data_IF_778980929429
#
_entry.id   IF_778980929429
#
_cell.length_a   1.000
_cell.length_b   1.000
_cell.length_c   1.000
_cell.angle_alpha   90.00
_cell.angle_beta   90.00
_cell.angle_gamma   90.00
#
_symmetry.space_group_name_H-M   'P 1'
#
loop_
_entity.id
_entity.type
_entity.pdbx_description
1 polymer ?
#
# COMPACT_ATOMS: atom_id res chain seq x y z
N UNK A 1 -4.55 -12.70 12.22
CA UNK A 1 -4.17 -10.92 12.49
C UNK A 1 -2.92 -10.94 13.67
N UNK A 2 -2.14 -9.91 13.22
CA UNK A 2 -0.78 -9.46 14.10
C UNK A 2 -1.06 -8.43 15.67
N UNK A 3 -2.51 -8.35 15.25
CA UNK A 3 -2.75 -7.00 16.12
C UNK A 3 -4.08 -7.76 17.05
N UNK A 4 -3.92 -7.32 18.45
CA UNK A 4 -4.80 -7.29 19.92
C UNK A 4 -5.87 -7.17 20.17
N UNK A 5 -6.27 -5.67 18.89
CA UNK A 5 -7.63 -4.74 18.71
C UNK A 5 -8.14 -4.47 17.24
N UNK A 6 -8.78 -3.56 17.03
CA UNK A 6 -9.47 -3.38 15.83
C UNK A 6 -8.12 -2.33 15.51
N UNK A 7 -7.65 -2.58 14.05
CA UNK A 7 -7.40 -1.93 13.09
C UNK A 7 -8.42 -0.64 12.62
N UNK A 8 -7.45 0.02 11.86
CA UNK A 8 -7.77 1.53 11.50
C UNK A 8 -8.96 1.41 10.67
N UNK A 9 -8.68 0.05 9.69
CA UNK A 9 -9.46 -0.32 8.61
C UNK A 9 -11.01 -0.94 9.38
N UNK A 10 -11.10 -1.36 10.06
CA UNK A 10 -12.01 -2.41 10.98
C UNK A 10 -13.21 -1.36 11.33
N UNK A 11 -12.58 0.07 12.00
CA UNK A 11 -12.89 1.27 12.42
C UNK A 11 -13.77 2.11 11.36
N UNK A 12 -13.09 2.46 10.26
CA UNK A 12 -13.37 2.98 8.68
C UNK A 12 -14.25 2.04 8.15
N UNK A 13 -14.64 1.10 7.98
CA UNK A 13 -15.36 0.15 7.44
C UNK A 13 -16.86 0.33 7.74
N UNK A 14 -16.61 0.01 9.45
CA UNK A 14 -17.52 0.40 10.54
C UNK A 14 -18.60 1.58 10.17
N UNK A 15 -17.83 2.55 10.14
CA UNK A 15 -18.12 4.25 9.90
C UNK A 15 -19.07 4.26 8.37
N UNK A 16 -18.82 3.35 7.61
CA UNK A 16 -19.24 3.39 6.28
C UNK A 16 -20.30 2.21 6.43
N UNK A 17 -20.88 1.60 7.54
CA UNK A 17 -21.86 0.34 7.74
C UNK A 17 -21.61 -0.80 7.23
N UNK A 18 -20.13 -0.97 6.68
CA UNK A 18 -19.40 -1.83 6.50
C UNK A 18 -18.78 -3.18 7.24
N UNK A 19 -17.92 -3.89 6.86
CA UNK A 19 -17.50 -4.80 7.78
C UNK A 19 -16.12 -5.20 6.81
N UNK A 20 -14.93 -5.57 7.15
CA UNK A 20 -13.87 -5.88 6.74
C UNK A 20 -13.15 -7.13 7.45
N UNK A 21 -13.78 -8.33 6.74
CA UNK A 21 -12.34 -9.67 6.98
C UNK A 21 -11.70 -9.77 5.97
N UNK A 22 -10.84 -11.00 6.56
CA UNK A 22 -9.79 -11.79 5.58
C UNK A 22 -10.56 -12.16 4.61
N UNK A 23 -9.67 -12.46 2.97
CA UNK A 23 -10.04 -13.19 2.54
C UNK A 23 -10.07 -14.88 2.47
N UNK A 24 -9.21 -14.99 3.03
CA UNK A 24 -9.04 -16.50 3.22
C UNK A 24 -10.29 -16.90 4.11
N UNK A 25 -11.13 -16.08 4.60
CA UNK A 25 -12.28 -16.20 5.69
C UNK A 25 -13.73 -15.72 4.73
N UNK A 26 -13.56 -15.49 3.44
CA UNK A 26 -14.77 -15.37 2.52
C UNK A 26 -14.30 -13.62 2.75
N UNK A 27 -13.68 -12.91 3.44
CA UNK A 27 -13.91 -11.20 3.25
C UNK A 27 -13.41 -10.91 2.02
N UNK A 28 -13.18 -9.14 2.40
CA UNK A 28 -12.90 -8.55 0.90
C UNK A 28 -11.22 -8.34 1.93
N UNK A 29 -10.70 -8.06 2.99
CA UNK A 29 -9.62 -7.78 3.04
C UNK A 29 -8.45 -8.62 2.19
N UNK A 30 -7.67 -8.47 1.53
CA UNK A 30 -5.63 -9.24 1.19
C UNK A 30 -5.16 -8.59 1.40
N UNK A 31 -5.18 -7.71 2.30
CA UNK A 31 -3.96 -7.16 2.62
C UNK A 31 -3.40 -8.42 3.92
N UNK A 32 -1.87 -8.56 3.59
CA UNK A 32 -0.96 -9.76 4.32
C UNK A 32 -0.12 -8.65 5.24
N UNK A 33 0.10 -9.25 6.73
CA UNK A 33 1.00 -8.79 7.35
C UNK A 33 2.29 -8.61 6.66
N UNK A 34 3.47 -8.00 6.63
CA UNK A 34 4.72 -7.91 6.50
C UNK A 34 4.94 -7.94 4.49
N UNK A 35 3.80 -7.95 4.19
CA UNK A 35 3.85 -7.61 2.42
C UNK A 35 4.79 -6.33 2.12
N UNK A 36 5.45 -7.03 0.85
CA UNK A 36 5.76 -5.25 -0.04
C UNK A 36 5.16 -4.89 -0.16
N UNK A 37 5.29 -3.59 -1.46
CA UNK A 37 4.47 -2.99 -2.64
C UNK A 37 4.55 -3.94 -3.42
N UNK A 38 5.98 -4.15 -4.57
CA UNK A 38 6.23 -4.83 -5.57
C UNK A 38 7.19 -5.20 -5.45
N UNK A 39 7.76 -6.97 -5.53
CA UNK A 39 9.16 -7.58 -5.31
C UNK A 39 10.70 -6.56 -5.66
N UNK A 40 10.88 -6.38 -4.50
CA UNK A 40 12.44 -5.82 -4.26
C UNK A 40 12.90 -7.24 -3.78
N UNK A 41 14.05 -7.12 -5.29
CA UNK A 41 14.76 -8.15 -5.84
C UNK A 41 15.66 -8.42 -4.28
N UNK A 42 15.92 -9.31 -3.85
CA UNK A 42 16.93 -10.05 -2.80
C UNK A 42 16.51 -10.25 -1.73
N UNK A 43 15.29 -10.20 -1.05
CA UNK A 43 14.79 -11.45 -0.05
C UNK A 43 14.11 -12.61 -0.49
N UNK A 44 14.11 -13.74 0.51
CA UNK A 44 13.37 -14.40 0.43
C UNK A 44 11.70 -14.25 0.70
N UNK A 45 11.35 -15.06 -0.09
CA UNK A 45 9.77 -15.47 -0.22
C UNK A 45 9.25 -14.55 0.93
N UNK A 46 8.70 -13.84 0.44
CA UNK A 46 7.49 -13.10 1.38
C UNK A 46 6.30 -13.44 0.83
N UNK A 47 5.21 -13.42 2.34
CA UNK A 47 4.12 -13.90 1.59
C UNK A 47 3.02 -12.50 1.18
N UNK A 48 2.48 -13.00 -0.42
CA UNK A 48 1.82 -12.27 -1.82
C UNK A 48 2.19 -10.51 -1.02
N UNK A 49 2.93 -10.47 -1.93
CA UNK A 49 3.35 -8.67 -2.04
C UNK A 49 1.95 -8.09 -2.64
N UNK A 50 1.58 -7.03 -2.09
CA UNK A 50 0.78 -5.87 -3.14
C UNK A 50 0.29 -6.62 -4.45
N UNK A 51 1.06 -6.41 -5.46
CA UNK A 51 1.22 -6.65 -6.26
C UNK A 51 0.42 -8.53 -7.10
N UNK A 52 0.62 -9.25 -6.04
CA UNK A 52 0.00 -11.16 -5.91
C UNK A 52 -1.39 -10.31 -5.29
N UNK A 53 -1.55 -9.88 -4.33
CA UNK A 53 -2.25 -9.35 -3.15
C UNK A 53 -3.85 -8.97 -4.58
N UNK A 54 -3.29 -7.82 -5.19
CA UNK A 54 -3.92 -7.43 -6.83
C UNK A 54 -4.20 -8.35 -7.17
N UNK A 55 -3.21 -9.42 -8.13
CA UNK A 55 -3.83 -10.01 -9.01
C UNK A 55 -4.63 -11.64 -8.51
N UNK A 56 -4.44 -12.13 -7.40
CA UNK A 56 -5.42 -12.69 -6.21
C UNK A 56 -7.06 -12.20 -6.17
N UNK A 57 -7.22 -10.77 -5.79
CA UNK A 57 -8.42 -10.47 -6.24
C UNK A 57 -9.17 -10.59 -7.27
N UNK A 58 -8.46 -9.86 -8.82
CA UNK A 58 -8.41 -9.97 -9.68
C UNK A 58 -9.12 -11.29 -10.39
N UNK A 59 -7.98 -12.26 -9.97
CA UNK A 59 -8.32 -13.63 -10.43
C UNK A 59 -10.18 -13.92 -9.69
N UNK A 60 -9.96 -14.05 -8.31
CA UNK A 60 -11.44 -14.05 -7.98
C UNK A 60 -12.74 -13.41 -8.72
N UNK A 61 -12.27 -12.20 -9.19
CA UNK A 61 -13.49 -11.29 -9.75
C UNK A 61 -13.54 -11.68 -11.24
N UNK A 62 -12.86 -12.42 -11.91
CA UNK A 62 -12.61 -12.64 -13.23
C UNK A 62 -12.35 -11.29 -13.64
N UNK A 63 -11.12 -10.54 -13.84
CA UNK A 63 -11.03 -9.18 -14.01
C UNK A 63 -12.11 -8.19 -14.06
N UNK A 64 -13.43 -8.35 -13.28
CA UNK A 64 -14.57 -7.47 -13.14
C UNK A 64 -14.47 -6.26 -11.85
N UNK A 65 -13.56 -5.65 -11.71
CA UNK A 65 -13.75 -4.99 -10.02
C UNK A 65 -14.92 -4.15 -10.30
N UNK A 66 -15.62 -4.12 -9.06
CA UNK A 66 -17.50 -3.67 -9.12
C UNK A 66 -16.70 -2.07 -8.88
N UNK A 67 -17.40 -0.85 -9.75
CA UNK A 67 -17.20 0.47 -9.79
C UNK A 67 -17.59 1.28 -8.40
N UNK A 68 -18.26 0.38 -8.18
CA UNK A 68 -19.47 1.06 -7.03
C UNK A 68 -18.20 1.20 -5.57
N UNK A 69 -17.86 -0.16 -5.70
CA UNK A 69 -16.67 -0.46 -4.34
C UNK A 69 -15.80 0.55 -4.20
N UNK A 70 -15.44 0.99 -2.86
CA UNK A 70 -13.74 1.31 -2.64
C UNK A 70 -13.06 0.75 -1.97
N UNK A 71 -11.96 0.96 -2.90
CA UNK A 71 -10.84 -0.12 -3.16
C UNK A 71 -9.72 0.78 -2.21
N UNK A 72 -9.61 0.54 -1.18
CA UNK A 72 -8.58 1.27 0.11
C UNK A 72 -6.85 -0.02 -0.54
N UNK A 73 -6.29 0.71 -1.06
CA UNK A 73 -4.66 0.57 -1.57
C UNK A 73 -3.76 1.10 -0.21
N UNK A 74 -3.49 0.19 0.51
CA UNK A 74 -2.83 0.57 1.83
C UNK A 74 -0.89 0.38 1.35
N UNK A 75 -0.79 1.57 1.30
CA UNK A 75 0.54 1.98 0.76
C UNK A 75 1.85 1.97 1.97
N UNK A 76 1.19 1.48 3.69
CA UNK A 76 2.35 1.66 4.17
C UNK A 76 3.23 0.21 4.11
N UNK A 77 2.96 -0.68 3.63
CA UNK A 77 3.79 -1.95 3.03
C UNK A 77 4.96 -1.41 3.04
N UNK A 78 5.53 0.07 2.46
CA UNK A 78 6.33 0.29 1.76
C UNK A 78 7.53 0.23 3.08
N UNK A 79 7.11 0.28 4.44
CA UNK A 79 7.56 0.38 5.90
C UNK A 79 8.47 -0.80 5.57
N UNK A 80 8.11 -2.14 5.22
CA UNK A 80 8.86 -3.04 4.84
C UNK A 80 9.64 -3.18 4.12
N UNK A 81 9.69 -2.31 2.27
CA UNK A 81 10.48 -2.35 1.59
C UNK A 81 11.85 -1.51 2.30
N UNK A 82 11.91 -0.20 2.86
CA UNK A 82 12.81 0.53 3.64
C UNK A 82 13.53 -0.02 4.44
N UNK A 83 13.11 -0.76 5.47
CA UNK A 83 14.00 -1.24 6.06
C UNK A 83 14.43 -3.06 5.33
N UNK A 84 13.97 -2.96 4.56
CA UNK A 84 14.70 -4.22 3.21
C UNK A 84 15.66 -3.43 2.70
N UNK A 85 15.50 -2.18 2.01
CA UNK A 85 16.32 -1.57 1.65
C UNK A 85 17.61 -1.14 2.61
N UNK A 86 17.27 -0.51 3.60
CA UNK A 86 18.53 0.14 4.69
C UNK A 86 19.46 -1.38 5.01
N UNK A 87 18.62 -2.23 5.35
CA UNK A 87 19.27 -3.99 6.06
C UNK A 87 20.33 -4.05 5.34
N UNK A 88 20.11 -4.05 3.55
CA UNK A 88 20.54 -5.31 2.96
C UNK A 88 21.71 -4.17 1.70
N UNK A 89 21.40 -2.87 2.27
CA UNK A 89 22.02 -1.46 1.20
C UNK A 89 21.78 -1.56 0.11
N UNK A 90 20.56 -1.53 -0.41
CA UNK A 90 19.83 -1.59 -1.66
C UNK A 90 20.09 -0.17 -1.89
N UNK A 91 19.73 0.23 -3.29
CA UNK A 91 19.28 1.37 -3.56
C UNK A 91 18.03 2.05 -3.47
N UNK A 92 18.33 3.12 -2.83
CA UNK A 92 17.24 4.24 -2.32
C UNK A 92 16.31 4.29 -3.16
N UNK A 93 16.37 4.88 -4.80
CA UNK A 93 15.83 4.51 -5.75
C UNK A 93 14.68 3.16 -5.60
N UNK A 94 14.93 2.44 -4.90
CA UNK A 94 13.59 1.49 -4.54
C UNK A 94 12.40 2.01 -3.89
N UNK A 95 12.55 2.98 -3.27
CA UNK A 95 11.51 3.49 -2.11
C UNK A 95 11.34 4.78 -3.04
N UNK A 96 12.47 5.63 -3.19
CA UNK A 96 11.81 6.94 -4.09
C UNK A 96 11.35 7.40 -5.46
N UNK A 97 11.94 5.79 -6.37
CA UNK A 97 10.68 5.52 -7.41
C UNK A 97 10.23 4.71 -8.09
N UNK A 98 10.67 3.10 -7.39
CA UNK A 98 10.22 1.75 -7.84
C UNK A 98 8.73 1.46 -7.15
N UNK A 99 8.57 1.60 -5.85
CA UNK A 99 7.63 1.93 -4.92
C UNK A 99 6.73 2.42 -5.09
N UNK A 100 6.30 3.61 -5.66
CA UNK A 100 5.53 4.56 -5.96
C UNK A 100 4.83 4.07 -7.01
N UNK A 101 6.06 4.18 -8.23
CA UNK A 101 4.92 3.52 -9.49
C UNK A 101 4.72 1.96 -9.35
N UNK A 102 5.06 1.22 -8.65
CA UNK A 102 3.81 0.03 -8.04
C UNK A 102 2.64 0.37 -7.86
N UNK A 103 2.64 1.39 -6.79
CA UNK A 103 1.44 1.67 -6.09
C UNK A 103 0.32 2.46 -7.54
N UNK A 104 1.23 2.82 -8.59
CA UNK A 104 0.34 3.67 -10.10
C UNK A 104 -0.09 2.51 -10.44
N UNK A 105 0.87 1.73 -10.71
CA UNK A 105 0.36 0.26 -11.44
C UNK A 105 -0.46 -0.84 -10.95
N UNK A 106 -0.22 -1.24 -9.41
CA UNK A 106 -1.78 -1.77 -8.86
C UNK A 106 -3.28 -0.61 -8.95
N UNK A 107 -3.08 0.51 -8.84
CA UNK A 107 -4.36 1.01 -9.47
C UNK A 107 -4.71 1.22 -10.99
N UNK A 108 -3.75 1.65 -11.74
CA UNK A 108 -3.70 1.14 -13.37
C UNK A 108 -4.75 -0.51 -13.08
N UNK A 109 -4.05 -1.27 -12.83
CA UNK A 109 -4.73 -2.34 -12.89
C UNK A 109 -6.36 -2.72 -12.68
N UNK A 110 -6.18 -2.52 -11.65
CA UNK A 110 -7.52 -2.25 -10.59
C UNK A 110 -9.09 -1.23 -12.09
N UNK A 111 -8.23 -0.19 -12.25
CA UNK A 111 -9.10 0.57 -12.91
C UNK A 111 -9.59 0.30 -14.41
N UNK A 112 -8.67 -0.67 -14.84
CA UNK A 112 -8.68 -1.37 -16.19
C UNK A 112 -10.06 -2.38 -15.99
N UNK A 113 -9.77 -2.88 -14.70
CA UNK A 113 -10.78 -4.01 -14.54
C UNK A 113 -11.91 -3.31 -13.81
N UNK A 114 -12.39 -2.41 -13.97
CA UNK A 114 -13.23 -1.32 -13.19
C UNK A 114 -13.51 -0.22 -12.04
N UNK A 115 -12.48 -0.76 -11.93
CA UNK A 115 -12.47 -0.14 -10.29
C UNK A 115 -12.57 1.31 -10.46
N UNK A 116 -13.27 2.91 -10.09
CA UNK A 116 -13.43 3.70 -9.88
C UNK A 116 -13.33 4.38 -8.73
N UNK A 117 -13.30 3.97 -7.65
CA UNK A 117 -12.65 4.96 -6.41
C UNK A 117 -11.83 3.96 -5.55
N UNK A 118 -11.00 4.94 -4.90
CA UNK A 118 -9.95 5.10 -4.65
C UNK A 118 -9.41 5.61 -3.29
N UNK A 119 -9.23 4.98 -2.34
CA UNK A 119 -8.59 5.31 -1.05
C UNK A 119 -6.61 4.93 -0.76
N UNK A 120 -6.32 6.18 -1.20
CA UNK A 120 -4.75 5.58 -1.27
C UNK A 120 -4.49 6.07 0.44
N UNK A 121 -3.35 5.45 1.19
CA UNK A 121 -2.37 6.51 2.08
C UNK A 121 -1.66 6.15 1.94
N UNK A 122 -0.47 7.15 2.63
CA UNK A 122 0.44 6.92 2.54
C UNK A 122 1.33 6.57 3.85
N UNK A 123 2.67 6.59 3.81
CA UNK A 123 3.60 5.89 5.17
C UNK A 123 3.58 6.84 6.22
N UNK A 124 3.49 6.65 7.68
CA UNK A 124 3.62 7.58 8.70
C UNK A 124 5.63 7.41 8.29
N UNK A 125 6.18 8.38 9.50
CA UNK A 125 7.66 8.36 9.50
C UNK A 125 8.04 7.13 10.25
N UNK A 126 8.34 6.07 9.12
CA UNK A 126 8.68 4.63 9.85
C UNK A 126 9.87 4.88 10.96
N UNK A 127 10.77 5.91 10.53
CA UNK A 127 11.63 5.98 11.58
C UNK A 127 11.12 6.35 13.03
N UNK A 128 10.46 7.11 13.24
CA UNK A 128 9.33 7.30 14.60
C UNK A 128 8.71 6.23 14.98
N UNK A 129 8.84 4.72 14.63
CA UNK A 129 8.46 3.63 14.83
C UNK A 129 9.28 3.08 16.09
N UNK A 130 9.21 2.52 16.62
CA UNK A 130 9.97 1.64 17.82
C UNK A 130 10.85 0.97 17.39
N UNK A 131 11.08 0.47 15.90
CA UNK A 131 11.47 -0.29 15.19
C UNK A 131 12.49 0.74 14.29
N UNK A 132 12.30 1.60 13.76
CA UNK A 132 13.10 2.71 13.05
C UNK A 132 13.82 3.66 14.32
N UNK A 133 13.09 4.09 15.20
CA UNK A 133 14.35 4.97 16.70
C UNK A 133 15.24 3.73 17.66
N UNK A 134 15.22 2.40 16.70
CA UNK A 134 15.61 1.89 17.56
C UNK A 134 16.96 1.37 16.24
N UNK A 135 16.74 1.82 15.44
CA UNK A 135 17.70 1.51 14.17
C UNK A 135 18.96 2.27 13.65
N UNK A 136 20.40 2.09 14.05
CA UNK A 136 21.13 2.83 13.50
C UNK A 136 21.37 3.89 12.62
N UNK A 137 20.26 3.53 11.75
CA UNK A 137 19.94 4.36 10.04
C UNK A 137 18.49 4.92 10.47
N UNK A 138 18.06 5.58 11.74
CA UNK A 138 16.71 5.93 11.67
C UNK A 138 16.77 7.29 10.55
N UNK A 139 17.70 8.60 10.71
CA UNK A 139 17.86 9.33 9.66
C UNK A 139 17.43 9.08 8.42
N UNK A 140 17.74 8.41 7.80
CA UNK A 140 17.84 7.69 6.79
C UNK A 140 16.90 7.31 6.24
N UNK A 141 16.01 5.96 6.84
CA UNK A 141 14.65 5.59 7.27
C UNK A 141 13.64 6.42 6.91
N UNK A 142 13.73 8.02 8.40
CA UNK A 142 12.60 8.80 7.93
C UNK A 142 13.09 9.83 6.84
N UNK A 143 13.99 9.63 5.96
CA UNK A 143 14.49 10.76 4.76
C UNK A 143 13.31 9.75 3.66
N UNK A 144 13.87 8.42 3.50
CA UNK A 144 13.07 7.46 2.86
C UNK A 144 11.40 7.38 2.83
N UNK A 145 10.97 7.92 4.46
CA UNK A 145 9.76 7.91 4.16
C UNK A 145 8.95 9.21 3.52
N UNK A 146 9.78 10.01 3.82
CA UNK A 146 9.36 11.43 3.43
C UNK A 146 9.48 11.48 1.61
N UNK A 147 10.52 10.45 0.90
CA UNK A 147 10.45 10.59 -0.60
C UNK A 147 9.74 9.64 -0.86
N UNK A 148 9.24 8.78 -0.41
CA UNK A 148 8.11 7.94 -1.29
C UNK A 148 6.71 8.48 -0.81
N UNK A 149 6.65 9.25 0.47
CA UNK A 149 5.24 9.91 -0.10
C UNK A 149 5.15 11.32 -0.84
N UNK A 150 6.26 12.22 -0.70
CA UNK A 150 6.08 13.14 -1.73
C UNK A 150 5.84 12.58 -3.97
N UNK A 151 6.49 11.21 -4.03
CA UNK A 151 6.88 11.11 -4.64
C UNK A 151 5.69 10.13 -5.39
N UNK A 152 4.64 9.48 -4.14
CA UNK A 152 3.22 8.67 -4.05
C UNK A 152 2.47 9.88 -4.25
N UNK A 153 2.52 11.00 -3.84
CA UNK A 153 1.63 12.18 -4.16
C UNK A 153 1.88 12.49 -5.89
N UNK A 154 2.72 12.55 -6.26
CA UNK A 154 2.79 12.82 -7.96
C UNK A 154 2.46 12.09 -9.00
N UNK A 155 2.51 10.44 -8.13
CA UNK A 155 2.03 9.38 -8.77
C UNK A 155 0.35 9.17 -8.86
N UNK A 156 -0.03 9.68 -7.38
CA UNK A 156 -1.49 9.65 -7.46
C UNK A 156 -2.11 10.93 -8.75
N UNK A 157 -1.29 12.20 -8.17
CA UNK A 157 -1.45 13.22 -8.99
C UNK A 157 -1.99 12.81 -10.69
N UNK A 158 -1.19 12.22 -10.91
CA UNK A 158 -0.91 11.72 -12.79
C UNK A 158 -1.61 10.90 -13.21
N UNK A 159 -2.41 10.08 -11.88
CA UNK A 159 -3.48 8.82 -11.91
C UNK A 159 -4.78 9.59 -12.13
N UNK A 160 -5.09 10.52 -11.14
CA UNK A 160 -5.75 11.88 -11.81
C UNK A 160 -6.16 11.99 -12.64
N UNK A 161 -5.15 12.80 -13.09
CA UNK A 161 -4.58 13.54 -14.26
C UNK A 161 -5.04 12.43 -16.32
N UNK A 162 -4.65 11.01 -16.03
CA UNK A 162 -5.03 10.35 -16.67
C UNK A 162 -6.51 9.24 -17.03
N UNK A 163 -7.15 9.91 -15.19
CA UNK A 163 -8.29 8.85 -15.18
C UNK A 163 -9.60 9.69 -14.29
N UNK A 164 -9.49 10.60 -15.52
CA UNK A 164 -10.94 11.26 -15.09
C UNK A 164 -12.44 11.32 -14.31
N UNK A 165 -12.31 9.77 -14.88
CA UNK A 165 -13.83 8.80 -14.16
C UNK A 165 -13.32 8.76 -12.95
N UNK A 166 -12.54 8.68 -12.54
CA UNK A 166 -12.30 8.16 -11.47
C UNK A 166 -11.84 8.96 -10.05
N UNK A 167 -12.30 8.57 -9.10
CA UNK A 167 -12.34 9.27 -7.65
C UNK A 167 -11.05 8.92 -6.91
N UNK A 168 -10.34 9.75 -6.29
CA UNK A 168 -9.12 9.14 -5.84
C UNK A 168 -9.10 10.06 -4.85
N UNK A 169 -8.82 9.68 -3.00
CA UNK A 169 -8.31 10.31 -1.77
C UNK A 169 -7.15 9.63 -1.62
N UNK A 170 -6.31 10.98 -1.02
CA UNK A 170 -5.57 10.08 -0.28
C UNK A 170 -5.76 10.93 1.34
N UNK A 171 -5.22 9.33 2.20
CA UNK A 171 -5.25 9.23 3.83
C UNK A 171 -4.11 9.56 4.01
N UNK A 172 -3.85 11.14 4.81
CA UNK A 172 -2.07 11.54 5.14
C UNK A 172 -2.39 10.74 6.13
N UNK A 173 -1.32 10.14 6.80
CA UNK A 173 -0.91 8.83 8.20
C UNK A 173 0.62 9.98 8.27
N UNK A 174 1.18 11.40 7.69
CA UNK A 174 2.19 11.84 8.07
C UNK A 174 2.52 12.69 9.11
N UNK A 175 0.93 13.25 9.46
CA UNK A 175 0.64 14.61 10.50
C UNK A 175 0.48 13.34 11.92
#
# INVERSE_FOLDING_TARGET
>A
RASNGLLWIDEFAAQLGNSVKPFIKGGSNYAVGGARTCGITGSSVHPLDMCEQVSVYLGLVSNKADASALYVVDATAVGNNIFAVVNNGLSHSAISADAPADIRRLMDKLYNAGARKFLVNNVPNVGDTPKGRNATSSSTISDLSNQFSAALDNEVNSFRGTHADASVKIADFKS
#
